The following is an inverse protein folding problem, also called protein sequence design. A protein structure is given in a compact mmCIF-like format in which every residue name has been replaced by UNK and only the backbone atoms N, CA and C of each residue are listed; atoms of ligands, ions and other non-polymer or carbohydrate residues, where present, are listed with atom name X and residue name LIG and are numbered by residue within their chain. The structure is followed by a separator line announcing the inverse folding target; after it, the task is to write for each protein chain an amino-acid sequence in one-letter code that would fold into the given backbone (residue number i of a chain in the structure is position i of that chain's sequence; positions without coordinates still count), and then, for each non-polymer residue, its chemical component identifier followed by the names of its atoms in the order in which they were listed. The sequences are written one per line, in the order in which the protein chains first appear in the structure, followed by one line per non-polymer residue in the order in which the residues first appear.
data_IF_866984652470
#
_entry.id   IF_866984652470
#
_cell.length_a   1.000
_cell.length_b   1.000
_cell.length_c   1.000
_cell.angle_alpha   90.00
_cell.angle_beta   90.00
_cell.angle_gamma   90.00
#
_symmetry.space_group_name_H-M   'P 1'
#
loop_
_entity.id
_entity.type
_entity.pdbx_description
1 polymer ?
#
# COMPACT_ATOMS: atom_id res chain seq x y z
N UNK A 1 -19.49 1.98 19.72
CA UNK A 1 -20.06 1.77 18.56
C UNK A 1 -20.93 2.87 17.57
N UNK A 2 -19.57 3.27 16.39
CA UNK A 2 -19.59 4.78 14.95
C UNK A 2 -20.43 4.03 14.76
N UNK A 3 -21.15 4.15 13.54
CA UNK A 3 -22.17 3.92 12.60
C UNK A 3 -20.99 3.36 11.50
N UNK A 4 -20.86 2.85 10.61
CA UNK A 4 -20.36 2.15 9.76
C UNK A 4 -20.99 3.33 8.65
N UNK A 5 -19.96 4.15 8.12
CA UNK A 5 -20.63 5.22 6.81
C UNK A 5 -21.34 4.71 5.61
N UNK A 6 -22.99 4.84 5.91
CA UNK A 6 -23.31 4.88 4.66
C UNK A 6 -23.11 4.33 2.86
N UNK A 7 -22.72 3.20 2.74
CA UNK A 7 -22.14 3.11 1.48
C UNK A 7 -23.39 3.62 -0.08
N UNK A 8 -22.82 4.76 -0.86
CA UNK A 8 -23.42 4.83 -1.50
C UNK A 8 -24.37 3.46 -2.46
N UNK A 9 -25.51 2.88 -1.87
CA UNK A 9 -26.23 1.94 -2.68
C UNK A 9 -26.66 2.52 -4.17
N UNK A 10 -25.11 2.52 -4.83
CA UNK A 10 -25.60 2.25 -6.07
C UNK A 10 -25.96 1.16 -6.75
N UNK A 11 -26.80 0.78 -8.02
CA UNK A 11 -26.54 -0.41 -8.75
C UNK A 11 -25.62 -1.04 -8.47
N UNK A 12 -25.62 -2.11 -8.16
CA UNK A 12 -24.67 -3.33 -8.57
C UNK A 12 -24.60 -4.16 -9.54
N UNK A 13 -23.65 -4.39 -9.93
CA UNK A 13 -23.12 -5.18 -10.80
C UNK A 13 -23.92 -6.38 -10.95
N UNK A 14 -24.10 -7.35 -11.67
CA UNK A 14 -24.98 -8.13 -12.03
C UNK A 14 -23.63 -9.28 -12.35
N UNK A 15 -22.32 -8.59 -12.63
CA UNK A 15 -21.03 -9.57 -13.02
C UNK A 15 -20.57 -9.84 -11.93
N UNK A 16 -20.14 -9.22 -11.18
CA UNK A 16 -19.31 -9.34 -9.89
C UNK A 16 -19.82 -7.96 -8.96
N UNK A 17 -20.78 -9.13 -8.20
CA UNK A 17 -21.32 -8.20 -6.57
C UNK A 17 -20.88 -7.43 -6.15
N UNK A 18 -19.47 -7.38 -6.02
CA UNK A 18 -18.67 -6.19 -5.27
C UNK A 18 -18.75 -4.81 -6.12
N UNK A 19 -18.89 -4.97 -7.55
CA UNK A 19 -18.80 -3.69 -8.21
C UNK A 19 -19.94 -2.93 -8.15
N UNK A 20 -19.79 -1.27 -7.72
CA UNK A 20 -20.76 -0.52 -8.40
C UNK A 20 -21.00 -0.89 -10.04
N UNK A 21 -22.60 -0.26 -10.44
CA UNK A 21 -22.26 -0.42 -11.45
C UNK A 21 -23.34 1.18 -12.28
N UNK A 22 -21.64 1.69 -12.95
CA UNK A 22 -21.25 2.70 -13.86
C UNK A 22 -22.04 2.96 -15.10
N UNK A 23 -22.31 2.50 -16.13
CA UNK A 23 -22.17 2.37 -17.49
C UNK A 23 -21.46 3.17 -18.31
N UNK A 24 -20.77 3.03 -19.02
CA UNK A 24 -20.01 3.78 -20.18
C UNK A 24 -21.04 4.23 -21.13
N UNK A 25 -20.40 5.24 -21.71
CA UNK A 25 -21.49 5.50 -23.19
C UNK A 25 -21.35 4.45 -24.02
N UNK A 26 -23.02 4.14 -24.99
CA UNK A 26 -22.94 3.07 -25.42
C UNK A 26 -22.10 3.39 -26.70
N UNK A 27 -21.73 4.19 -27.46
CA UNK A 27 -20.80 4.72 -28.33
C UNK A 27 -19.26 4.12 -28.34
N UNK A 28 -18.57 4.15 -26.80
CA UNK A 28 -17.37 3.96 -26.41
C UNK A 28 -17.52 2.04 -26.11
N UNK A 29 -18.06 0.96 -26.46
CA UNK A 29 -17.80 -0.22 -26.60
C UNK A 29 -18.54 -0.77 -27.74
N UNK A 30 -18.86 -2.47 -27.67
CA UNK A 30 -19.18 -3.15 -28.43
C UNK A 30 -20.00 -3.61 -28.24
N UNK A 31 -21.19 -3.99 -28.31
CA UNK A 31 -22.19 -4.60 -27.57
C UNK A 31 -21.98 -6.51 -28.02
N UNK A 32 -21.64 -7.33 -27.63
CA UNK A 32 -21.36 -8.54 -28.19
C UNK A 32 -21.95 -9.60 -27.16
N UNK A 33 -21.86 -11.08 -27.39
CA UNK A 33 -22.17 -12.01 -26.90
C UNK A 33 -20.78 -13.16 -26.50
N UNK A 34 -19.71 -12.37 -26.26
CA UNK A 34 -18.28 -12.61 -25.85
C UNK A 34 -17.82 -14.33 -25.80
N UNK A 35 -18.46 -14.47 -24.52
CA UNK A 35 -18.51 -16.12 -24.31
C UNK A 35 -18.55 -17.46 -25.89
N UNK A 36 -19.19 -16.54 -26.58
CA UNK A 36 -19.46 -17.35 -27.53
C UNK A 36 -19.11 -17.16 -29.32
N UNK A 37 -18.87 -15.96 -29.45
CA UNK A 37 -18.67 -15.16 -30.42
C UNK A 37 -16.66 -14.93 -30.15
N UNK A 38 -15.87 -14.75 -28.94
CA UNK A 38 -14.63 -14.48 -28.53
C UNK A 38 -14.36 -14.60 -27.50
N UNK A 39 -13.87 -16.02 -27.32
CA UNK A 39 -13.25 -16.79 -25.81
C UNK A 39 -12.56 -15.39 -24.53
N UNK A 40 -12.37 -15.26 -23.66
CA UNK A 40 -12.16 -14.15 -22.42
C UNK A 40 -10.97 -15.13 -22.53
N UNK A 41 -9.79 -14.46 -22.76
CA UNK A 41 -8.20 -15.53 -22.55
C UNK A 41 -7.43 -14.78 -21.66
N UNK A 42 -7.55 -12.93 -21.42
CA UNK A 42 -6.52 -12.24 -20.84
C UNK A 42 -7.43 -11.57 -20.00
N UNK A 43 -6.87 -11.22 -18.82
CA UNK A 43 -7.04 -10.02 -17.61
C UNK A 43 -6.28 -8.69 -18.06
N UNK A 44 -6.26 -7.46 -18.71
CA UNK A 44 -5.38 -6.61 -19.47
C UNK A 44 -5.77 -5.29 -17.41
N UNK A 45 -4.20 -4.92 -17.01
CA UNK A 45 -3.97 -4.48 -16.21
C UNK A 45 -3.25 -3.33 -17.26
N UNK A 46 -4.13 -1.86 -16.32
CA UNK A 46 -3.86 -0.89 -16.60
C UNK A 46 -3.63 0.62 -15.48
N UNK A 47 -3.54 1.42 -16.14
CA UNK A 47 -3.15 2.54 -15.02
C UNK A 47 -3.95 3.53 -15.79
N UNK A 48 -5.18 4.67 -15.06
CA UNK A 48 -5.85 5.57 -15.82
C UNK A 48 -4.74 6.81 -16.33
N UNK A 49 -3.98 7.25 -15.51
CA UNK A 49 -2.91 8.08 -15.75
C UNK A 49 -4.27 9.24 -15.30
N UNK A 50 -4.47 9.33 -14.14
CA UNK A 50 -5.64 10.53 -13.86
C UNK A 50 -6.28 9.59 -12.69
N UNK A 51 -7.39 10.38 -12.24
CA UNK A 51 -8.38 9.94 -11.31
C UNK A 51 -9.30 9.28 -11.54
N UNK A 52 -9.98 8.43 -10.53
CA UNK A 52 -10.90 7.44 -10.50
C UNK A 52 -12.12 8.18 -10.83
N UNK A 53 -12.71 9.18 -10.41
CA UNK A 53 -13.77 9.99 -11.09
C UNK A 53 -14.08 10.64 -11.90
N UNK A 54 -12.49 11.43 -12.63
CA UNK A 54 -12.28 11.64 -14.13
C UNK A 54 -12.71 10.62 -15.15
N UNK A 55 -12.08 8.95 -14.62
CA UNK A 55 -11.77 8.23 -16.02
C UNK A 55 -13.73 7.47 -16.27
N UNK A 56 -14.26 7.63 -15.02
CA UNK A 56 -15.42 7.32 -14.74
C UNK A 56 -16.30 8.30 -15.54
N UNK A 57 -16.51 9.44 -15.60
CA UNK A 57 -16.80 10.50 -16.57
C UNK A 57 -16.47 10.75 -17.95
N UNK A 58 -14.91 10.58 -17.91
CA UNK A 58 -14.83 10.38 -19.55
C UNK A 58 -15.09 9.18 -19.95
N UNK A 59 -15.45 7.88 -19.88
CA UNK A 59 -15.76 6.52 -20.54
C UNK A 59 -17.42 7.18 -20.62
N UNK A 60 -17.80 7.78 -19.54
CA UNK A 60 -19.59 8.60 -19.50
C UNK A 60 -19.93 9.44 -21.45
N UNK A 61 -18.29 9.69 -21.20
CA UNK A 61 -18.20 11.02 -22.53
C UNK A 61 -18.24 10.27 -23.73
N UNK A 62 -19.73 10.46 -24.61
CA UNK A 62 -19.76 9.83 -25.99
C UNK A 62 -18.63 9.84 -26.85
N UNK A 63 -17.42 11.08 -26.73
CA UNK A 63 -16.61 11.21 -27.47
C UNK A 63 -15.53 11.04 -27.02
N UNK A 64 -15.12 9.74 -25.81
CA UNK A 64 -14.05 9.15 -25.59
C UNK A 64 -13.24 8.33 -26.85
N UNK A 65 -14.07 7.51 -27.05
CA UNK A 65 -13.67 6.59 -28.06
C UNK A 65 -13.17 5.21 -27.41
N UNK A 66 -13.49 5.37 -26.15
CA UNK A 66 -12.04 4.29 -25.01
C UNK A 66 -12.75 4.29 -23.76
N UNK A 67 -13.45 2.58 -23.64
CA UNK A 67 -13.49 1.89 -22.30
C UNK A 67 -12.86 1.06 -21.48
N UNK A 68 -13.21 0.85 -20.23
CA UNK A 68 -12.71 -0.78 -19.75
C UNK A 68 -14.17 -1.31 -19.17
N UNK A 69 -13.29 -2.60 -18.87
CA UNK A 69 -14.53 -3.39 -17.97
C UNK A 69 -15.03 -2.72 -16.63
N UNK A 70 -13.48 -2.29 -16.19
CA UNK A 70 -13.68 -2.51 -14.30
C UNK A 70 -12.89 -1.31 -14.14
N UNK A 71 -12.79 -0.59 -13.30
CA UNK A 71 -12.63 0.58 -12.72
C UNK A 71 -12.15 0.35 -11.19
N UNK A 72 -10.67 0.87 -10.54
CA UNK A 72 -10.32 0.77 -8.89
C UNK A 72 -9.86 1.68 -8.47
N UNK A 73 -10.45 2.22 -7.12
CA UNK A 73 -9.99 3.22 -6.78
C UNK A 73 -8.66 2.97 -6.05
N UNK A 74 -8.12 3.87 -5.74
CA UNK A 74 -6.62 3.90 -5.17
C UNK A 74 -6.68 4.14 -3.43
N UNK A 75 -7.62 4.72 -3.17
CA UNK A 75 -7.89 5.10 -1.28
C UNK A 75 -8.22 3.82 -0.46
N UNK A 76 -9.36 2.71 -1.55
CA UNK A 76 -10.01 2.37 -0.60
C UNK A 76 -10.12 0.82 -1.58
N UNK A 77 -9.75 0.93 -2.69
CA UNK A 77 -9.85 -0.46 -3.61
C UNK A 77 -11.86 -0.03 -3.70
N UNK A 78 -12.19 0.64 -3.78
CA UNK A 78 -13.88 0.11 -4.55
C UNK A 78 -13.26 -0.18 -5.75
N UNK A 79 -14.50 -0.98 -6.32
CA UNK A 79 -14.69 -1.10 -7.76
C UNK A 79 -15.95 -0.60 -8.58
N UNK A 80 -15.88 -0.09 -9.52
CA UNK A 80 -16.62 0.18 -10.63
C UNK A 80 -16.98 -0.09 -11.85
N UNK A 81 -17.68 -1.51 -12.42
CA UNK A 81 -18.19 -1.96 -13.38
C UNK A 81 -18.49 -0.82 -14.83
N UNK A 82 -18.17 -0.66 -15.96
CA UNK A 82 -18.32 0.60 -16.79
C UNK A 82 -18.92 -0.52 -17.87
N UNK A 83 -18.61 -1.56 -17.97
CA UNK A 83 -18.95 -2.33 -19.29
C UNK A 83 -19.14 -3.96 -18.64
N UNK A 84 -19.94 -4.63 -19.51
CA UNK A 84 -20.29 -5.95 -18.96
C UNK A 84 -19.40 -6.85 -19.86
N UNK A 85 -19.14 -7.68 -18.79
CA UNK A 85 -17.94 -8.93 -19.31
C UNK A 85 -18.06 -9.35 -20.65
N UNK A 86 -19.87 -9.94 -21.07
CA UNK A 86 -20.26 -10.05 -22.41
C UNK A 86 -19.81 -8.92 -23.36
N UNK A 87 -19.82 -7.69 -23.58
CA UNK A 87 -19.78 -6.61 -24.50
C UNK A 87 -18.01 -6.71 -24.48
N UNK A 88 -17.80 -6.04 -25.48
CA UNK A 88 -15.99 -5.92 -26.14
C UNK A 88 -16.09 -4.22 -25.32
N UNK A 89 -15.00 -3.96 -24.02
CA UNK A 89 -15.09 -2.60 -23.98
C UNK A 89 -13.15 -2.43 -24.65
N UNK A 90 -13.72 -1.11 -25.35
CA UNK A 90 -12.34 -0.32 -26.29
C UNK A 90 -10.92 -0.18 -25.37
N UNK A 91 -9.92 -1.03 -24.59
CA UNK A 91 -9.21 -0.45 -23.73
C UNK A 91 -7.64 -1.08 -24.36
N UNK A 92 -7.37 -1.64 -25.24
CA UNK A 92 -6.17 -2.46 -25.19
C UNK A 92 -5.80 -1.51 -26.68
N UNK A 93 -5.94 -0.70 -27.31
CA UNK A 93 -5.73 0.00 -28.65
C UNK A 93 -5.57 -1.47 -29.69
N UNK A 94 -5.91 -2.55 -29.57
CA UNK A 94 -5.82 -3.61 -30.30
C UNK A 94 -7.13 -4.28 -30.36
N UNK A 95 -7.57 -4.87 -31.67
CA UNK A 95 -9.41 -5.37 -31.52
C UNK A 95 -9.06 -6.73 -31.10
N UNK A 96 -7.81 -7.70 -31.25
CA UNK A 96 -7.85 -8.81 -30.92
C UNK A 96 -7.67 -9.10 -29.46
N UNK A 97 -6.95 -8.33 -28.84
CA UNK A 97 -7.04 -8.20 -27.38
C UNK A 97 -8.43 -7.26 -26.65
N UNK A 98 -8.78 -6.34 -27.43
CA UNK A 98 -9.89 -6.29 -26.72
C UNK A 98 -11.67 -7.12 -26.88
N UNK A 99 -11.36 -7.78 -27.77
CA UNK A 99 -12.26 -8.95 -28.35
C UNK A 99 -12.06 -10.39 -27.13
N UNK A 100 -10.42 -10.24 -26.67
CA UNK A 100 -9.90 -11.60 -25.79
C UNK A 100 -10.01 -11.19 -24.11
N UNK A 101 -10.38 -9.83 -23.88
CA UNK A 101 -9.77 -9.26 -22.37
C UNK A 101 -10.43 -8.76 -21.75
N UNK A 102 -10.59 -9.07 -20.57
CA UNK A 102 -11.32 -7.97 -19.29
C UNK A 102 -10.56 -6.81 -19.37
N UNK A 103 -10.57 -5.32 -19.04
CA UNK A 103 -9.35 -4.66 -18.95
C UNK A 103 -10.07 -3.90 -17.65
N UNK A 104 -8.75 -3.52 -16.71
CA UNK A 104 -9.11 -3.44 -15.82
C UNK A 104 -8.08 -1.95 -15.45
N UNK A 105 -8.79 -0.98 -14.91
CA UNK A 105 -8.31 0.23 -15.13
C UNK A 105 -7.90 0.83 -13.24
N UNK A 106 -6.78 1.30 -13.19
CA UNK A 106 -6.25 1.48 -11.49
C UNK A 106 -5.86 2.60 -11.67
N UNK A 107 -6.49 3.68 -10.55
CA UNK A 107 -6.39 5.38 -10.27
C UNK A 107 -4.91 5.45 -10.27
N UNK A 108 -4.36 6.22 -10.64
CA UNK A 108 -3.31 6.98 -10.55
C UNK A 108 -2.50 7.28 -11.73
N UNK A 109 -1.04 7.42 -11.28
CA UNK A 109 -0.13 7.67 -12.14
C UNK A 109 1.06 6.46 -12.36
N UNK A 110 1.35 6.08 -13.55
CA UNK A 110 2.55 5.17 -13.95
C UNK A 110 3.93 5.60 -13.00
N UNK A 111 4.20 6.91 -13.03
CA UNK A 111 5.62 7.76 -12.13
C UNK A 111 5.71 7.82 -10.98
N UNK A 112 4.34 7.32 -9.81
CA UNK A 112 4.17 7.68 -8.46
C UNK A 112 3.56 6.11 -7.74
N UNK A 113 4.46 5.81 -7.62
CA UNK A 113 4.13 4.14 -6.63
C UNK A 113 3.02 4.63 -5.31
N UNK A 114 3.12 5.68 -5.19
CA UNK A 114 2.16 6.11 -3.88
C UNK A 114 0.33 5.59 -4.44
N UNK A 115 0.42 5.86 -5.50
CA UNK A 115 -1.40 5.55 -5.75
C UNK A 115 -1.61 4.02 -6.57
N UNK A 116 -0.34 2.87 -5.79
CA UNK A 116 -0.54 1.26 -6.07
C UNK A 116 -0.65 0.80 -4.41
N UNK A 117 -2.02 1.03 -3.67
CA UNK A 117 -2.06 1.13 -2.19
C UNK A 117 -2.51 -0.17 -2.30
N UNK A 118 -2.12 -1.31 -1.00
CA UNK A 118 -2.60 -2.42 -0.53
C UNK A 118 -4.15 -2.57 -0.92
N UNK A 119 -4.86 -1.58 -0.32
CA UNK A 119 -6.41 -1.58 -0.84
C UNK A 119 -6.54 -2.18 -2.15
N UNK A 120 -6.07 -1.32 -2.71
CA UNK A 120 -6.51 -1.50 -4.43
C UNK A 120 -6.10 -2.65 -4.83
N UNK A 121 -4.65 -3.13 -4.58
CA UNK A 121 -4.15 -4.20 -4.99
C UNK A 121 -4.93 -5.64 -4.73
N UNK A 122 -5.43 -5.28 -3.34
CA UNK A 122 -6.33 -6.72 -2.87
C UNK A 122 -7.53 -7.01 -3.30
N UNK A 123 -8.29 -5.84 -4.03
CA UNK A 123 -9.38 -5.42 -4.77
C UNK A 123 -9.25 -6.20 -5.82
N UNK A 124 -8.51 -5.36 -6.58
CA UNK A 124 -7.98 -5.93 -8.08
C UNK A 124 -7.74 -7.24 -8.38
N UNK A 125 -6.86 -7.91 -7.38
CA UNK A 125 -6.78 -9.30 -6.81
C UNK A 125 -7.64 -10.13 -7.08
N UNK A 126 -8.93 -10.03 -5.98
CA UNK A 126 -9.78 -10.65 -5.89
C UNK A 126 -10.87 -10.64 -7.06
N UNK A 127 -10.94 -9.53 -7.79
CA UNK A 127 -11.81 -9.25 -9.06
C UNK A 127 -11.21 -10.38 -10.15
N UNK A 128 -10.01 -9.93 -10.26
CA UNK A 128 -9.14 -11.14 -11.14
C UNK A 128 -9.24 -12.60 -11.15
N UNK A 129 -8.98 -13.01 -9.55
CA UNK A 129 -9.31 -13.95 -9.49
C UNK A 129 -10.83 -14.91 -9.34
N UNK A 130 -11.52 -14.09 -9.38
CA UNK A 130 -13.05 -14.39 -9.63
C UNK A 130 -13.11 -14.09 -10.99
N UNK A 131 -12.80 -13.21 -12.18
CA UNK A 131 -12.67 -13.89 -13.62
C UNK A 131 -11.94 -14.33 -14.07
N UNK A 132 -11.04 -15.10 -13.42
CA UNK A 132 -9.90 -16.16 -13.93
C UNK A 132 -10.74 -17.13 -13.42
N UNK A 133 -11.53 -17.76 -12.79
CA UNK A 133 -12.23 -18.39 -12.03
C UNK A 133 -13.36 -18.58 -12.80
N UNK A 134 -14.05 -17.25 -13.36
CA UNK A 134 -15.08 -17.45 -14.20
C UNK A 134 -15.44 -17.87 -15.36
N UNK A 135 -13.80 -17.35 -16.05
CA UNK A 135 -13.79 -17.47 -17.38
C UNK A 135 -12.50 -18.54 -17.93
N UNK A 136 -12.25 -19.71 -16.83
CA UNK A 136 -11.28 -20.50 -17.18
C UNK A 136 -9.69 -19.74 -17.53
N UNK A 137 -9.56 -18.65 -16.78
CA UNK A 137 -8.78 -18.24 -17.49
C UNK A 137 -6.94 -18.58 -16.58
N UNK A 138 -6.32 -18.98 -17.14
CA UNK A 138 -5.02 -19.53 -16.00
C UNK A 138 -4.28 -17.97 -15.14
N UNK A 139 -4.06 -18.22 -14.15
CA UNK A 139 -3.53 -17.27 -12.91
C UNK A 139 -2.08 -17.56 -13.51
N UNK A 140 -1.47 -16.80 -14.19
CA UNK A 140 -0.05 -16.59 -14.87
C UNK A 140 -0.31 -15.53 -15.70
N UNK A 141 1.20 -14.64 -15.69
CA UNK A 141 1.89 -13.71 -15.99
C UNK A 141 1.56 -13.97 -17.93
N UNK A 142 1.40 -15.32 -18.34
CA UNK A 142 0.89 -15.14 -20.07
C UNK A 142 -0.48 -14.48 -20.06
N UNK A 143 -1.08 -14.50 -19.19
CA UNK A 143 -2.54 -14.28 -19.21
C UNK A 143 -3.12 -13.07 -18.58
N UNK A 144 -2.38 -12.76 -16.92
CA UNK A 144 -2.78 -11.67 -16.79
C UNK A 144 -1.82 -10.77 -16.83
N UNK A 145 -1.90 -9.74 -17.86
CA UNK A 145 -0.51 -8.97 -19.13
C UNK A 145 -0.71 -7.22 -18.38
N UNK A 146 0.10 -6.82 -18.46
CA UNK A 146 0.17 -4.93 -18.60
C UNK A 146 -0.50 -4.66 -20.18
N UNK A 147 -0.90 -3.18 -20.26
CA UNK A 147 -1.03 -2.75 -21.48
C UNK A 147 0.35 -2.61 -21.78
N UNK A 148 0.94 -2.90 -21.70
CA UNK A 148 2.67 -2.20 -22.47
C UNK A 148 2.84 -3.96 -23.32
N UNK A 149 2.19 -4.66 -22.14
CA UNK A 149 2.13 -5.91 -23.22
C UNK A 149 1.33 -6.40 -24.65
N UNK A 150 0.45 -5.43 -24.86
CA UNK A 150 -0.08 -6.15 -26.06
C UNK A 150 0.22 -5.81 -27.16
N UNK A 151 0.47 -7.01 -28.16
CA UNK A 151 1.45 -6.36 -29.61
C UNK A 151 0.48 -4.75 -30.27
N UNK A 152 2.01 -4.18 -30.04
CA UNK A 152 1.69 -3.05 -31.40
C UNK A 152 1.03 -1.94 -30.02
N UNK A 153 0.80 -1.86 -28.55
CA UNK A 153 0.80 -1.36 -27.58
C UNK A 153 1.77 0.40 -28.02
N UNK A 154 0.96 1.60 -27.85
CA UNK A 154 1.87 2.55 -27.53
C UNK A 154 2.09 2.90 -25.89
N UNK A 155 1.56 2.30 -25.06
CA UNK A 155 1.10 2.55 -23.97
C UNK A 155 2.48 1.59 -22.71
N UNK A 156 2.70 2.60 -21.85
CA UNK A 156 3.85 2.10 -20.87
C UNK A 156 3.25 1.22 -19.81
N UNK A 157 1.74 1.75 -19.32
CA UNK A 157 1.21 1.42 -18.31
C UNK A 157 1.56 -0.23 -18.36
N UNK A 158 0.91 -0.97 -17.15
CA UNK A 158 0.73 -0.05 -15.59
C UNK A 158 2.15 0.61 -15.07
N UNK A 159 3.00 0.45 -15.84
CA UNK A 159 4.37 1.02 -15.37
C UNK A 159 5.14 0.59 -14.69
N UNK A 160 6.73 1.24 -14.66
CA UNK A 160 7.35 0.74 -13.51
C UNK A 160 7.20 -0.08 -11.98
N UNK A 161 6.12 0.73 -11.64
CA UNK A 161 5.93 1.19 -10.21
C UNK A 161 4.96 -0.03 -9.84
N UNK A 162 4.05 -0.88 -10.70
CA UNK A 162 3.13 -1.64 -10.39
C UNK A 162 4.22 -3.40 -10.11
N UNK A 163 3.66 -3.47 -8.68
CA UNK A 163 4.15 -4.98 -7.93
C UNK A 163 3.73 -6.00 -8.76
N UNK A 164 4.30 -6.52 -9.67
CA UNK A 164 3.67 -7.96 -10.64
C UNK A 164 3.96 -8.79 -9.46
N UNK A 165 4.97 -9.10 -8.64
CA UNK A 165 4.67 -9.83 -7.73
C UNK A 165 4.26 -10.30 -6.79
N UNK A 166 3.85 -8.88 -5.99
CA UNK A 166 2.55 -8.99 -4.80
C UNK A 166 1.36 -9.13 -5.36
N UNK A 167 1.40 -8.55 -6.86
CA UNK A 167 -0.09 -9.02 -7.45
C UNK A 167 -0.42 -10.24 -7.40
N UNK A 168 0.19 -10.67 -8.39
CA UNK A 168 0.53 -12.35 -8.68
C UNK A 168 0.44 -13.53 -7.37
N UNK A 169 0.79 -13.07 -6.42
CA UNK A 169 0.81 -13.92 -5.11
C UNK A 169 -0.43 -13.58 -4.49
N UNK A 170 -0.85 -12.42 -4.93
CA UNK A 170 -2.40 -12.00 -4.18
C UNK A 170 -3.79 -12.65 -5.25
N UNK A 171 -3.36 -12.59 -6.86
CA UNK A 171 -4.10 -13.47 -7.49
C UNK A 171 -3.77 -15.23 -6.61
N UNK A 172 -3.06 -15.87 -7.26
CA UNK A 172 -2.86 -16.79 -6.50
C UNK A 172 -3.21 -17.27 -5.44
N UNK A 173 -3.42 -16.57 -4.64
CA UNK A 173 -3.52 -17.52 -3.24
C UNK A 173 -2.23 -17.81 -2.60
N UNK A 174 -1.12 -17.27 -3.02
CA UNK A 174 0.06 -17.92 -2.27
C UNK A 174 0.53 -16.69 -1.23
N UNK A 175 -0.15 -15.52 -1.62
CA UNK A 175 0.24 -14.87 -0.08
C UNK A 175 -0.13 -15.27 0.84
N UNK A 176 0.32 -16.15 2.05
CA UNK A 176 -0.02 -16.16 3.40
C UNK A 176 -0.08 -14.77 3.99
N UNK A 177 -1.15 -14.84 4.93
CA UNK A 177 -1.64 -13.84 5.29
C UNK A 177 -0.02 -13.05 5.98
N UNK A 178 0.21 -12.18 6.20
CA UNK A 178 1.51 -12.42 7.16
C UNK A 178 1.19 -12.51 8.74
N UNK A 179 1.51 -13.41 9.40
CA UNK A 179 1.31 -14.37 10.50
C UNK A 179 0.75 -13.24 11.20
N UNK A 180 -0.66 -13.78 12.01
CA UNK A 180 -1.37 -12.81 12.81
C UNK A 180 -0.06 -12.64 14.39
N UNK A 181 1.12 -13.26 14.12
CA UNK A 181 2.07 -13.45 14.98
C UNK A 181 3.69 -12.97 14.38
N UNK A 182 3.29 -12.01 13.20
CA UNK A 182 4.70 -11.46 12.80
C UNK A 182 4.51 -10.10 13.73
N UNK A 183 6.53 -10.05 13.95
CA UNK A 183 6.73 -9.29 14.80
C UNK A 183 7.97 -9.13 14.40
N UNK A 184 8.96 -7.97 14.44
CA UNK A 184 10.63 -7.82 14.47
C UNK A 184 11.19 -6.72 14.96
N UNK A 185 12.41 -6.88 15.40
CA UNK A 185 12.92 -6.24 16.26
C UNK A 185 14.11 -5.41 15.64
N UNK A 186 14.42 -3.93 15.61
CA UNK A 186 15.68 -3.49 15.13
C UNK A 186 16.33 -2.47 16.07
N UNK A 187 17.41 -3.03 16.41
CA UNK A 187 18.54 -2.04 17.42
C UNK A 187 19.61 -1.17 16.76
N UNK A 188 20.19 -0.32 17.90
CA UNK A 188 20.66 0.44 16.74
C UNK A 188 21.56 0.23 16.11
N UNK A 189 22.05 -0.93 16.47
CA UNK A 189 23.31 -1.78 15.94
C UNK A 189 22.87 -2.46 14.71
N UNK A 190 21.64 -2.98 14.33
CA UNK A 190 21.48 -3.60 12.82
C UNK A 190 21.75 -3.15 12.06
N UNK A 191 22.83 -3.80 11.24
CA UNK A 191 23.15 -3.17 10.11
C UNK A 191 22.02 -3.02 9.05
N UNK A 192 22.40 -1.65 7.99
CA UNK A 192 21.34 -1.11 7.19
C UNK A 192 20.10 -0.85 7.92
N UNK A 193 19.82 -0.54 8.82
CA UNK A 193 18.18 -0.75 9.73
C UNK A 193 18.01 0.18 10.60
N UNK A 194 19.37 1.03 10.89
CA UNK A 194 19.34 2.41 11.73
C UNK A 194 20.42 3.56 11.11
N UNK A 195 20.07 4.44 10.84
CA UNK A 195 20.65 6.04 10.96
C UNK A 195 20.53 6.88 12.03
N UNK A 196 21.85 7.13 12.13
CA UNK A 196 21.36 8.82 12.72
C UNK A 196 22.46 9.79 12.07
N UNK A 197 22.40 10.90 12.81
CA UNK A 197 23.62 12.03 12.23
C UNK A 197 25.49 11.66 13.35
N UNK A 198 26.30 12.21 12.35
CA UNK A 198 27.60 12.48 13.43
C UNK A 198 26.99 12.52 14.73
N UNK A 199 26.04 14.10 14.97
CA UNK A 199 25.74 13.91 16.19
C UNK A 199 25.05 13.47 17.02
N UNK A 200 24.99 12.32 16.97
CA UNK A 200 24.58 10.99 17.99
C UNK A 200 25.85 10.01 18.13
N UNK A 201 25.96 10.22 20.22
CA UNK A 201 26.69 10.08 20.44
C UNK A 201 26.89 7.98 20.51
N UNK A 202 27.52 6.98 20.95
CA UNK A 202 27.17 5.95 21.43
C UNK A 202 28.15 5.64 22.67
N UNK A 203 26.85 4.93 23.41
CA UNK A 203 27.56 4.91 25.01
C UNK A 203 26.83 3.30 25.17
N UNK A 204 27.32 2.48 26.10
CA UNK A 204 26.80 1.37 26.86
C UNK A 204 26.91 1.44 28.43
N UNK A 205 26.89 2.53 28.79
CA UNK A 205 26.84 3.03 30.23
C UNK A 205 25.95 2.24 30.89
N UNK A 206 24.84 2.58 30.42
CA UNK A 206 23.64 1.93 31.27
C UNK A 206 23.42 0.24 31.12
N UNK A 207 23.43 -0.35 32.03
CA UNK A 207 22.70 -1.82 31.71
C UNK A 207 21.47 -2.00 31.48
N UNK A 208 20.59 -1.57 31.41
CA UNK A 208 19.17 -1.03 30.95
C UNK A 208 19.02 -1.08 29.29
N UNK A 209 20.15 -1.06 28.63
CA UNK A 209 20.27 -0.81 27.48
C UNK A 209 19.75 -2.73 26.91
N UNK A 210 19.12 -2.10 25.39
CA UNK A 210 19.04 -3.31 24.65
C UNK A 210 20.20 -3.57 23.79
N UNK A 211 20.89 -4.75 23.81
CA UNK A 211 22.26 -5.20 23.14
C UNK A 211 23.35 -4.60 23.84
N UNK A 212 24.23 -4.46 22.26
CA UNK A 212 25.66 -3.84 22.86
C UNK A 212 25.71 -2.22 22.99
N UNK A 213 24.73 -1.65 22.63
CA UNK A 213 24.86 0.11 23.25
C UNK A 213 23.54 0.41 22.85
N UNK A 214 23.79 1.74 22.97
CA UNK A 214 22.60 3.04 22.33
C UNK A 214 23.23 4.04 21.96
N UNK A 215 22.07 4.78 21.12
CA UNK A 215 22.60 6.39 20.71
C UNK A 215 22.45 7.15 22.04
N UNK A 216 22.60 8.25 21.65
CA UNK A 216 22.63 9.50 22.59
C UNK A 216 22.69 11.03 21.70
N UNK A 217 21.69 11.89 22.34
CA UNK A 217 22.16 13.02 21.54
C UNK A 217 21.73 14.38 22.57
N UNK A 218 22.03 15.62 22.68
CA UNK A 218 21.53 16.37 23.43
C UNK A 218 20.73 16.97 22.47
N UNK A 219 19.34 17.60 23.33
CA UNK A 219 18.53 18.43 22.55
C UNK A 219 18.78 19.92 21.43
N UNK A 220 17.70 19.66 20.45
CA UNK A 220 18.36 20.51 19.45
C UNK A 220 17.19 20.78 19.16
N UNK A 221 16.81 22.26 19.04
CA UNK A 221 15.91 23.22 18.12
C UNK A 221 15.68 22.57 16.62
N UNK A 222 16.14 21.68 15.85
CA UNK A 222 16.66 21.28 14.36
C UNK A 222 15.75 19.70 14.30
N UNK A 223 15.48 19.53 13.02
CA UNK A 223 15.24 18.36 12.89
C UNK A 223 16.38 17.41 12.51
N UNK A 224 16.70 16.53 13.40
CA UNK A 224 17.85 15.88 13.59
C UNK A 224 17.50 14.55 14.03
N UNK A 225 16.72 14.07 13.14
CA UNK A 225 16.21 12.31 13.49
C UNK A 225 17.14 11.09 13.37
N UNK A 226 17.16 10.21 14.63
CA UNK A 226 18.00 8.92 14.55
C UNK A 226 17.11 7.88 13.83
N UNK A 227 16.98 7.37 12.81
CA UNK A 227 15.97 6.51 12.28
C UNK A 227 16.09 4.88 12.23
N UNK A 228 14.75 4.42 12.36
CA UNK A 228 15.03 2.53 12.26
C UNK A 228 13.97 2.42 11.23
N UNK A 229 14.59 1.59 10.05
CA UNK A 229 13.82 1.26 8.50
C UNK A 229 13.31 -0.05 9.10
N UNK A 230 12.08 -0.60 8.50
CA UNK A 230 11.77 -1.90 8.78
C UNK A 230 11.00 -2.45 7.12
N UNK A 231 11.22 -3.42 7.19
CA UNK A 231 10.20 -3.78 5.95
C UNK A 231 8.84 -4.40 6.37
N UNK A 232 8.11 -3.66 6.45
CA UNK A 232 6.31 -3.64 6.93
C UNK A 232 5.71 -4.91 6.18
N UNK A 233 5.20 -5.88 6.33
CA UNK A 233 5.21 -7.02 5.48
C UNK A 233 3.48 -7.04 4.67
N UNK A 234 2.64 -5.50 5.30
CA UNK A 234 1.44 -5.42 4.38
C UNK A 234 1.40 -4.18 5.68
N UNK A 235 0.54 -3.53 4.70
CA UNK A 235 -0.44 -2.34 5.30
C UNK A 235 -1.57 -3.01 6.22
N UNK A 236 -0.82 -2.54 7.92
CA UNK A 236 -1.58 -3.21 8.75
C UNK A 236 -1.65 -2.37 10.04
N UNK A 237 -2.89 -2.88 11.21
CA UNK A 237 -2.32 -2.25 12.12
C UNK A 237 -1.51 -2.71 13.39
N UNK A 238 -0.28 -2.39 13.79
CA UNK A 238 0.75 -2.61 14.50
C UNK A 238 1.07 -2.20 15.65
N UNK A 239 1.05 -2.45 16.41
CA UNK A 239 1.61 -2.19 17.99
C UNK A 239 2.95 -1.92 17.72
N UNK A 240 3.54 -0.86 18.29
CA UNK A 240 5.11 0.13 18.04
C UNK A 240 5.56 0.14 19.27
N UNK A 241 6.22 -0.90 19.78
CA UNK A 241 7.22 -0.50 21.14
C UNK A 241 8.82 0.00 20.96
N UNK A 242 9.12 0.77 21.66
CA UNK A 242 10.45 0.92 22.25
C UNK A 242 10.94 0.54 23.50
N UNK A 243 12.51 0.55 23.21
CA UNK A 243 13.26 0.19 23.95
C UNK A 243 14.53 1.05 24.49
N UNK A 244 14.38 1.75 25.83
CA UNK A 244 15.65 2.97 26.47
C UNK A 244 16.25 2.04 27.48
N UNK A 245 17.37 2.74 27.98
CA UNK A 245 17.79 2.85 29.54
C UNK A 245 17.14 3.87 30.22
N UNK A 246 16.65 4.04 30.95
CA UNK A 246 15.87 5.07 32.16
C UNK A 246 17.39 5.40 32.98
N UNK A 247 17.67 6.82 32.82
CA UNK A 247 18.98 7.26 33.72
C UNK A 247 18.10 8.54 34.32
N UNK A 248 18.61 9.06 35.47
CA UNK A 248 18.60 10.63 35.98
C UNK A 248 19.56 11.60 34.83
N UNK A 249 18.68 12.55 34.52
CA UNK A 249 19.50 13.20 33.45
C UNK A 249 19.16 13.07 31.71
N UNK A 250 18.36 11.66 31.57
CA UNK A 250 17.98 11.17 30.31
C UNK A 250 16.46 12.71 29.80
N UNK A 251 16.10 12.50 28.86
CA UNK A 251 15.16 13.80 27.82
C UNK A 251 13.85 13.04 29.47
N UNK A 252 12.71 14.22 29.36
CA UNK A 252 11.68 13.59 29.76
C UNK A 252 10.63 13.77 28.95
N UNK A 253 10.83 14.28 27.78
CA UNK A 253 9.61 14.45 26.62
C UNK A 253 10.13 14.21 25.24
N UNK A 254 10.80 12.55 24.91
CA UNK A 254 11.63 12.24 24.34
C UNK A 254 10.53 12.35 22.86
N UNK A 255 10.76 12.48 21.72
CA UNK A 255 9.54 12.42 20.61
C UNK A 255 9.82 11.18 19.81
N UNK A 256 9.26 10.38 19.46
CA UNK A 256 9.13 8.99 19.09
C UNK A 256 8.22 9.41 17.72
N UNK A 257 8.63 9.81 16.45
CA UNK A 257 7.60 9.67 15.27
C UNK A 257 6.93 8.39 14.63
N UNK A 258 6.28 7.65 14.52
CA UNK A 258 5.79 6.92 13.86
C UNK A 258 5.47 7.29 12.58
N UNK A 259 5.89 6.43 11.46
CA UNK A 259 5.65 7.07 9.60
C UNK A 259 4.38 6.11 9.77
N UNK A 260 3.54 6.78 9.67
CA UNK A 260 2.06 6.00 9.34
C UNK A 260 1.69 5.97 7.85
N UNK A 261 0.32 5.05 7.70
CA UNK A 261 0.17 4.95 6.53
C UNK A 261 -0.46 6.47 5.90
N UNK A 262 -1.10 7.16 7.02
CA UNK A 262 -1.97 8.74 6.45
C UNK A 262 -0.42 9.76 7.15
N UNK A 263 0.48 9.86 7.24
CA UNK A 263 1.64 10.23 8.16
C UNK A 263 2.14 10.18 9.07
N UNK A 264 3.24 11.17 9.91
CA UNK A 264 3.74 10.92 10.57
C UNK A 264 2.66 11.26 11.73
N UNK A 265 2.94 10.46 13.40
CA UNK A 265 2.55 10.61 14.11
C UNK A 265 3.50 10.61 15.11
N UNK A 266 3.74 11.57 16.12
CA UNK A 266 4.27 12.15 17.40
C UNK A 266 4.13 11.50 18.52
N UNK A 267 4.75 10.51 19.41
CA UNK A 267 4.59 10.00 21.07
C UNK A 267 5.42 10.58 21.52
N UNK A 268 5.69 11.26 22.72
CA UNK A 268 6.23 11.37 23.86
C UNK A 268 6.75 10.10 24.86
N UNK A 269 7.88 10.13 25.14
CA UNK A 269 8.01 9.50 25.94
C UNK A 269 9.27 9.93 27.30
N UNK A 270 9.39 9.77 28.50
CA UNK A 270 10.19 10.44 29.77
C UNK A 270 11.29 8.92 29.68
N UNK A 271 12.05 9.32 28.89
CA UNK A 271 13.21 8.43 29.09
C UNK A 271 14.30 7.87 30.69
N UNK A 272 13.30 9.06 31.61
CA UNK A 272 14.09 9.12 32.88
C UNK A 272 13.64 7.74 33.64
N UNK A 273 12.49 7.33 33.74
CA UNK A 273 11.69 6.35 34.45
C UNK A 273 11.27 5.27 33.17
N UNK A 274 11.23 3.83 33.94
CA UNK A 274 10.57 2.97 33.49
C UNK A 274 11.32 2.49 31.95
N UNK A 275 12.92 2.24 31.93
CA UNK A 275 13.63 1.66 31.37
C UNK A 275 13.76 0.44 31.25
N UNK A 276 14.44 -0.18 30.47
CA UNK A 276 15.08 -1.57 30.32
C UNK A 276 13.76 -2.56 30.43
N UNK A 277 13.50 -2.38 29.29
CA UNK A 277 12.29 -2.85 29.26
C UNK A 277 11.07 -2.67 27.65
N UNK A 278 10.08 -3.08 27.22
CA UNK A 278 9.44 -2.50 25.96
C UNK A 278 8.55 -1.70 26.71
N UNK A 279 8.52 -0.58 26.19
CA UNK A 279 7.13 0.10 26.13
C UNK A 279 6.35 0.67 24.96
N UNK A 280 5.27 0.22 25.20
CA UNK A 280 4.24 0.91 23.70
C UNK A 280 4.13 2.39 23.43
N UNK A 281 4.39 2.48 22.41
CA UNK A 281 4.06 4.21 22.07
C UNK A 281 2.62 4.04 21.76
N UNK A 282 2.11 2.73 21.24
CA UNK A 282 0.24 2.71 20.72
C UNK A 282 0.26 1.64 19.49
N UNK A 283 -0.64 1.90 19.02
CA UNK A 283 -1.06 0.81 17.44
C UNK A 283 -0.94 1.97 16.91
N UNK A 284 -0.83 1.78 15.54
CA UNK A 284 -0.60 2.62 14.10
C UNK A 284 -0.96 1.86 12.99
N UNK A 285 -1.66 2.55 12.28
CA UNK A 285 -1.65 1.80 10.91
C UNK A 285 -0.23 1.92 9.98
N UNK A 286 0.45 0.92 10.11
CA UNK A 286 1.63 0.86 8.93
C UNK A 286 1.45 0.72 7.21
N UNK A 287 2.43 0.93 6.75
CA UNK A 287 2.09 1.07 5.15
C UNK A 287 3.23 -0.12 5.03
N UNK A 288 2.58 -1.40 4.28
CA UNK A 288 3.82 -2.46 3.35
C UNK A 288 5.13 -1.50 3.21
N UNK A 289 6.17 -2.37 2.70
CA UNK A 289 7.31 -2.12 2.31
C UNK A 289 8.55 -1.79 3.22
N UNK A 290 9.24 -1.31 2.53
CA UNK A 290 11.13 -1.02 3.01
C UNK A 290 11.42 0.06 3.33
N UNK A 291 10.53 0.96 4.51
CA UNK A 291 11.39 2.34 4.66
C UNK A 291 11.33 2.35 6.64
N UNK A 292 11.79 3.70 6.63
CA UNK A 292 12.05 4.06 7.81
C UNK A 292 10.71 4.33 8.14
N UNK A 293 10.28 3.66 9.62
CA UNK A 293 9.01 3.37 10.25
C UNK A 293 9.06 4.20 11.62
N UNK A 294 10.33 4.38 12.36
CA UNK A 294 9.71 5.00 13.74
C UNK A 294 11.07 5.74 13.70
N UNK A 295 11.30 6.67 14.26
CA UNK A 295 12.62 7.91 14.33
C UNK A 295 12.23 8.12 16.01
N UNK A 296 13.30 9.07 16.49
CA UNK A 296 13.40 9.47 17.52
C UNK A 296 14.44 10.80 17.24
N UNK A 297 13.51 11.92 17.59
CA UNK A 297 13.95 12.98 17.22
C UNK A 297 14.29 13.73 18.58
N UNK A 298 16.11 14.41 18.27
CA UNK A 298 15.85 15.09 19.54
C UNK A 298 15.74 16.66 19.67
N UNK A 299 14.31 16.75 18.75
CA UNK A 299 13.98 18.48 18.53
C UNK A 299 12.71 18.68 19.74
N UNK A 300 13.33 18.76 21.01
CA UNK A 300 12.21 18.50 22.40
C UNK A 300 13.21 19.67 22.95
N UNK A 301 12.27 20.54 23.32
CA UNK A 301 12.26 21.37 24.45
C UNK A 301 12.11 20.97 25.97
N UNK A 302 12.64 20.08 26.77
CA UNK A 302 12.78 19.71 27.83
C UNK A 302 14.43 19.27 27.77
N UNK A 303 15.27 19.60 28.67
CA UNK A 303 16.57 19.11 28.61
C UNK A 303 17.42 17.71 28.77
N UNK A 304 17.94 17.20 28.99
CA UNK A 304 18.71 15.71 29.35
C UNK A 304 18.83 15.18 27.62
N UNK A 305 19.76 14.27 27.78
CA UNK A 305 20.15 13.39 26.62
C UNK A 305 19.24 12.69 26.48
N UNK A 306 18.56 12.48 24.86
CA UNK A 306 17.70 12.06 23.83
C UNK A 306 18.25 10.85 23.46
N UNK A 307 17.60 9.40 24.10
CA UNK A 307 18.16 8.37 23.94
C UNK A 307 17.40 7.73 22.30
N UNK A 308 18.25 6.81 21.59
CA UNK A 308 17.73 5.93 20.80
C UNK A 308 18.35 4.54 21.21
N UNK A 309 17.79 3.45 21.12
CA UNK A 309 18.28 1.95 21.60
C UNK A 309 17.61 1.06 20.27
N UNK A 310 16.60 0.86 20.85
CA UNK A 310 15.67 -0.36 19.96
C UNK A 310 14.05 -0.05 19.98
N UNK A 311 14.03 -0.54 19.07
CA UNK A 311 12.30 -0.46 18.58
C UNK A 311 12.20 -2.46 18.22
N UNK A 312 10.58 -2.44 18.44
CA UNK A 312 9.95 -3.67 18.03
C UNK A 312 8.42 -3.30 17.55
N UNK A 313 8.32 -3.86 16.67
CA UNK A 313 6.80 -3.97 15.56
C UNK A 313 6.01 -4.99 15.67
N UNK A 314 4.97 -5.18 16.44
CA UNK A 314 4.20 -6.44 16.17
C UNK A 314 3.31 -5.92 15.47
N UNK A 315 2.35 -7.28 14.86
CA UNK A 315 0.92 -7.02 13.77
C UNK A 315 0.35 -7.36 15.30
N UNK A 316 -0.94 -6.95 15.24
CA UNK A 316 -2.82 -6.68 16.18
C UNK A 316 -3.32 -7.47 14.89
#
# INVERSE_FOLDING_TARGET
MAPLGTADIGIQSTDYGPAAWVPANSSNYTVSSRESAYPINYIIIHTMQGSYSGSISWFQNAAAGTSAHYLLRSSDGAVTQMVRDKDVAWHAGNWTYNTQSIGLEHEGYVNNASWYTDAMYRSSAALTRFLCDKYGIPKTRNNIIGHNQVPGATHTDPGPNWNWTYYMQLVTGTTTPPPTSWSTIVDNTTAGRFTASANWGTSSYSTQRYGADYRYADPVAASDTAWYKVNIPATATYRVDVWYPAVAGYNTTTPYIVATSSGNQTVHMNQTANGGGWRSLGNFTLAAGDANKVGVSRWTGSTGLVIADAIRITRV
#
